data_IF_761627895766
#
_entry.id   IF_761627895766
#
_cell.length_a   1.000
_cell.length_b   1.000
_cell.length_c   1.000
_cell.angle_alpha   90.00
_cell.angle_beta   90.00
_cell.angle_gamma   90.00
#
_symmetry.space_group_name_H-M   'P 1'
#
loop_
_entity.id
_entity.type
_entity.pdbx_description
1 polymer ?
#
# COMPACT_ATOMS: atom_id res chain seq x y z
N UNK A 1 -14.29 11.41 -22.60
CA UNK A 1 -16.07 10.02 -22.03
C UNK A 1 -14.92 9.47 -21.04
N UNK A 2 -15.83 9.83 -20.30
CA UNK A 2 -15.67 8.92 -18.71
C UNK A 2 -16.35 7.29 -19.16
N UNK A 3 -14.98 6.42 -18.95
CA UNK A 3 -15.39 4.96 -18.63
C UNK A 3 -15.63 5.24 -17.12
N UNK A 4 -17.25 4.69 -16.81
CA UNK A 4 -17.53 3.74 -15.70
C UNK A 4 -16.95 2.86 -15.36
N UNK A 5 -16.29 2.97 -14.36
CA UNK A 5 -15.30 1.80 -13.58
C UNK A 5 -16.53 1.01 -12.67
N UNK A 6 -15.99 -0.33 -12.67
CA UNK A 6 -17.18 -1.46 -11.68
C UNK A 6 -16.96 -0.92 -10.32
N UNK A 7 -15.95 -0.40 -9.97
CA UNK A 7 -16.12 0.92 -8.92
C UNK A 7 -16.75 1.68 -8.81
N UNK A 8 -16.57 2.68 -9.93
CA UNK A 8 -17.66 3.58 -9.71
C UNK A 8 -19.23 3.53 -9.78
N UNK A 9 -19.58 1.89 -10.26
CA UNK A 9 -20.72 1.64 -10.26
C UNK A 9 -20.96 0.87 -8.64
N UNK A 10 -20.28 0.76 -7.99
CA UNK A 10 -20.47 0.24 -6.60
C UNK A 10 -20.80 1.41 -5.87
N UNK A 11 -19.78 2.54 -6.08
CA UNK A 11 -19.85 3.86 -5.41
C UNK A 11 -21.57 4.36 -5.27
N UNK A 12 -21.87 3.98 -6.63
CA UNK A 12 -22.95 4.55 -7.23
C UNK A 12 -24.25 4.28 -6.20
N UNK A 13 -23.91 2.49 -6.10
CA UNK A 13 -25.07 2.01 -5.50
C UNK A 13 -24.99 2.08 -4.19
N UNK A 14 -23.70 1.84 -3.71
CA UNK A 14 -23.40 2.69 -2.14
C UNK A 14 -23.87 3.63 -1.80
N UNK A 15 -24.48 4.60 -2.82
CA UNK A 15 -24.95 5.89 -2.20
C UNK A 15 -26.39 6.19 -2.21
N UNK A 16 -27.18 5.04 -3.15
CA UNK A 16 -28.62 4.76 -3.88
C UNK A 16 -28.94 3.49 -2.70
N UNK A 17 -28.25 2.92 -2.00
CA UNK A 17 -28.54 2.14 -0.36
C UNK A 17 -27.93 2.73 0.77
N UNK A 18 -27.42 4.34 0.76
CA UNK A 18 -26.53 4.32 1.95
C UNK A 18 -27.44 4.77 3.19
N UNK A 19 -28.44 4.59 3.42
CA UNK A 19 -29.84 4.22 4.71
C UNK A 19 -29.59 2.73 5.07
N UNK A 20 -29.19 1.76 4.51
CA UNK A 20 -29.17 0.30 4.43
C UNK A 20 -27.90 -0.24 5.21
N UNK A 21 -27.75 -0.78 6.32
CA UNK A 21 -26.61 -1.53 7.24
C UNK A 21 -25.97 -2.20 6.38
N UNK A 22 -26.62 -3.27 5.32
CA UNK A 22 -26.01 -4.00 4.44
C UNK A 22 -25.16 -3.35 3.51
N UNK A 23 -24.87 -1.88 3.50
CA UNK A 23 -24.24 -1.36 2.45
C UNK A 23 -22.70 -1.32 2.81
N UNK A 24 -22.37 -1.11 3.93
CA UNK A 24 -21.00 -2.03 4.25
C UNK A 24 -20.32 -2.62 3.62
N UNK A 25 -20.82 -3.65 3.21
CA UNK A 25 -20.21 -4.72 2.04
C UNK A 25 -19.93 -4.08 0.84
N UNK A 26 -20.65 -3.02 0.45
CA UNK A 26 -20.24 -2.20 -1.14
C UNK A 26 -19.21 -1.10 -0.32
N UNK A 27 -19.29 -0.64 0.59
CA UNK A 27 -18.06 0.41 1.13
C UNK A 27 -16.95 0.13 1.35
N UNK A 28 -16.55 -1.56 1.87
CA UNK A 28 -15.19 -2.17 1.98
C UNK A 28 -14.66 -2.45 1.13
N UNK A 29 -15.42 -2.74 -0.22
CA UNK A 29 -14.67 -2.61 -1.98
C UNK A 29 -14.16 -1.28 -2.40
N UNK A 30 -14.32 -0.31 -1.84
CA UNK A 30 -14.00 0.73 -2.15
C UNK A 30 -13.08 1.60 -1.19
N UNK A 31 -11.51 0.82 -1.85
CA UNK A 31 -10.62 0.72 -1.76
C UNK A 31 -9.75 1.97 -1.76
N UNK A 32 -10.07 2.15 -2.60
CA UNK A 32 -9.07 3.57 -3.50
C UNK A 32 -9.39 5.22 -2.77
N UNK A 33 -8.17 5.79 -2.77
CA UNK A 33 -8.74 6.86 -1.93
C UNK A 33 -9.43 8.28 -2.84
N UNK A 34 -9.94 7.83 -4.09
CA UNK A 34 -10.73 8.92 -5.04
C UNK A 34 -12.03 8.47 -4.04
N UNK A 35 -12.84 7.31 -3.73
CA UNK A 35 -14.02 7.29 -2.84
C UNK A 35 -13.90 7.58 -1.38
N UNK A 36 -13.15 8.04 -0.80
CA UNK A 36 -13.04 7.72 0.82
C UNK A 36 -14.14 8.93 1.17
N UNK A 37 -14.26 10.08 0.56
CA UNK A 37 -15.03 10.98 0.76
C UNK A 37 -16.35 10.86 0.80
N UNK A 38 -16.93 9.62 -0.25
CA UNK A 38 -18.50 9.32 -0.45
C UNK A 38 -18.43 7.91 0.66
N UNK A 39 -16.94 7.10 1.16
CA UNK A 39 -17.39 6.12 2.24
C UNK A 39 -17.31 6.59 3.49
N UNK A 40 -16.89 7.61 3.90
CA UNK A 40 -17.22 8.53 5.09
C UNK A 40 -18.44 9.04 5.49
N UNK A 41 -18.54 9.56 4.35
CA UNK A 41 -20.18 10.29 5.03
C UNK A 41 -21.10 9.29 4.20
N UNK A 42 -20.99 8.11 3.97
CA UNK A 42 -21.95 6.71 4.03
C UNK A 42 -21.81 6.34 5.55
N UNK A 43 -20.68 6.04 6.17
CA UNK A 43 -20.49 5.69 7.57
C UNK A 43 -20.78 6.15 8.41
N UNK A 44 -20.65 7.66 8.55
CA UNK A 44 -21.12 8.85 9.41
C UNK A 44 -23.12 8.10 9.25
N UNK A 45 -23.54 8.33 8.72
CA UNK A 45 -25.42 8.46 8.53
C UNK A 45 -25.20 6.96 9.14
N UNK A 46 -24.16 5.52 8.96
CA UNK A 46 -24.88 4.38 9.06
C UNK A 46 -24.70 4.25 10.35
N UNK A 47 -23.67 4.91 11.29
CA UNK A 47 -23.42 5.09 12.49
C UNK A 47 -24.95 6.10 13.32
N UNK A 48 -25.30 6.97 12.54
CA UNK A 48 -26.32 7.43 13.08
C UNK A 48 -27.76 6.80 13.44
N UNK A 49 -27.95 6.10 12.21
CA UNK A 49 -28.90 4.97 11.83
C UNK A 49 -28.87 3.68 12.72
N UNK A 50 -28.04 3.29 13.05
CA UNK A 50 -27.56 2.11 13.47
C UNK A 50 -26.64 2.17 14.43
N UNK A 51 -27.10 2.91 15.64
CA UNK A 51 -25.40 2.96 16.83
C UNK A 51 -25.45 1.52 17.38
N UNK A 52 -26.48 0.71 17.15
CA UNK A 52 -25.93 -0.81 18.13
C UNK A 52 -25.21 -2.00 17.33
N UNK A 53 -25.19 -1.63 16.03
CA UNK A 53 -24.91 -2.81 15.39
C UNK A 53 -23.26 -3.06 15.24
N UNK A 54 -22.86 -4.17 14.94
CA UNK A 54 -21.93 -4.86 14.92
C UNK A 54 -21.65 -4.61 13.86
N UNK A 55 -21.81 -5.01 12.72
CA UNK A 55 -21.05 -4.73 11.65
C UNK A 55 -20.74 -3.19 11.35
N UNK A 56 -21.94 -2.04 11.77
CA UNK A 56 -21.36 -0.60 11.68
C UNK A 56 -19.56 -0.66 12.26
N UNK A 57 -19.97 -0.97 13.16
CA UNK A 57 -19.06 -0.83 14.46
C UNK A 57 -17.75 -1.40 13.85
N UNK A 58 -17.84 -2.41 13.34
CA UNK A 58 -16.74 -2.82 12.79
C UNK A 58 -16.45 -2.61 11.59
N UNK A 59 -17.24 -2.07 10.40
CA UNK A 59 -16.64 -1.37 9.72
C UNK A 59 -16.13 -0.22 9.77
N UNK A 60 -16.56 0.65 11.14
CA UNK A 60 -16.11 1.52 11.54
C UNK A 60 -14.62 2.09 11.90
N UNK A 61 -14.39 0.73 12.75
CA UNK A 61 -13.01 0.49 13.39
C UNK A 61 -11.94 0.10 11.89
N UNK A 62 -12.47 -0.64 11.36
CA UNK A 62 -11.35 -0.69 10.20
C UNK A 62 -11.89 0.50 8.84
N UNK A 63 -12.56 1.19 9.02
CA UNK A 63 -12.42 2.86 8.31
C UNK A 63 -11.16 3.31 8.83
N UNK A 64 -11.11 3.75 10.42
CA UNK A 64 -10.30 4.76 10.94
C UNK A 64 -9.02 4.04 10.74
N UNK A 65 -8.39 2.86 11.01
CA UNK A 65 -7.44 2.20 10.44
C UNK A 65 -6.74 2.48 9.22
N UNK A 66 -7.87 1.94 8.47
CA UNK A 66 -7.35 2.51 6.89
C UNK A 66 -7.24 3.75 6.55
N UNK A 67 -8.30 5.10 7.12
CA UNK A 67 -7.53 6.30 7.32
C UNK A 67 -6.10 7.07 7.45
N UNK A 68 -5.31 6.28 8.62
CA UNK A 68 -4.16 6.16 8.57
C UNK A 68 -3.51 6.06 7.59
N UNK A 69 -3.85 5.40 6.02
CA UNK A 69 -2.92 5.22 5.22
C UNK A 69 -3.57 6.18 4.43
N UNK A 70 -4.30 7.18 4.10
CA UNK A 70 -4.61 7.98 2.94
C UNK A 70 -3.65 8.52 2.53
N UNK A 71 -3.10 9.25 1.54
CA UNK A 71 -2.32 9.95 0.68
C UNK A 71 -2.91 11.03 1.42
N UNK A 72 -1.42 11.91 2.07
CA UNK A 72 -1.31 12.87 2.67
C UNK A 72 -0.90 12.83 4.06
N UNK A 73 -1.22 11.22 4.38
CA UNK A 73 -0.78 10.87 5.84
C UNK A 73 0.48 10.70 6.11
N UNK A 74 1.53 10.61 7.15
CA UNK A 74 2.80 10.32 7.41
C UNK A 74 2.53 8.32 7.42
N UNK A 75 3.56 7.93 6.75
CA UNK A 75 3.75 6.36 6.21
C UNK A 75 4.06 5.76 7.63
N UNK A 76 3.06 4.30 7.88
CA UNK A 76 3.52 3.74 9.17
C UNK A 76 4.95 3.36 9.34
N UNK A 77 5.70 3.42 10.63
CA UNK A 77 6.71 3.00 10.68
C UNK A 77 7.08 1.94 11.28
N UNK A 78 8.59 1.31 10.60
CA UNK A 78 8.68 0.28 11.39
C UNK A 78 10.45 0.27 10.99
N UNK A 79 10.98 -1.15 11.60
CA UNK A 79 12.57 -1.15 11.91
C UNK A 79 12.79 -1.91 11.34
N UNK A 80 13.46 -2.81 10.04
CA UNK A 80 13.25 -4.35 9.92
C UNK A 80 14.99 -4.44 8.83
N UNK A 81 15.26 -5.57 9.85
CA UNK A 81 17.13 -5.72 9.60
C UNK A 81 17.25 -6.30 7.79
N UNK A 82 18.45 -5.48 7.48
CA UNK A 82 18.57 -5.64 6.08
C UNK A 82 19.54 -6.79 5.57
N UNK A 83 19.41 -7.15 4.26
CA UNK A 83 19.58 -8.30 4.24
C UNK A 83 21.17 -9.03 4.21
N UNK A 84 21.77 -8.06 4.46
CA UNK A 84 23.49 -7.94 4.74
C UNK A 84 23.80 -8.34 6.23
N UNK A 85 22.26 -7.70 6.71
CA UNK A 85 22.13 -8.12 8.38
C UNK A 85 23.26 -6.96 9.27
N UNK A 86 23.60 -5.61 8.51
CA UNK A 86 24.43 -4.75 9.29
C UNK A 86 23.60 -3.49 9.83
N UNK A 87 22.24 -3.60 9.02
CA UNK A 87 21.02 -2.15 9.70
C UNK A 87 20.17 -2.27 10.04
N UNK A 88 19.08 -1.64 10.65
CA UNK A 88 17.69 -1.90 10.30
C UNK A 88 17.37 -0.83 9.86
N UNK A 89 16.34 -0.87 8.72
CA UNK A 89 15.59 0.33 7.66
C UNK A 89 14.66 0.75 8.07
N UNK A 90 14.00 1.46 7.64
CA UNK A 90 12.27 1.86 7.89
C UNK A 90 11.91 2.89 6.90
N UNK A 91 10.60 3.48 6.99
CA UNK A 91 10.52 4.93 5.85
C UNK A 91 11.22 5.83 6.65
N UNK A 92 11.14 6.79 7.83
CA UNK A 92 11.95 7.11 8.19
C UNK A 92 13.99 7.51 7.91
N UNK A 93 14.36 6.34 7.62
CA UNK A 93 15.99 6.28 7.18
C UNK A 93 15.58 6.86 5.90
N UNK A 94 14.69 6.94 5.13
CA UNK A 94 14.89 7.97 3.70
C UNK A 94 13.64 9.28 3.73
N UNK A 95 13.76 10.06 5.22
CA UNK A 95 13.36 11.17 4.37
C UNK A 95 13.70 12.85 3.83
N UNK A 96 13.66 13.59 3.49
CA UNK A 96 14.28 14.12 2.24
C UNK A 96 14.49 13.42 1.08
N UNK A 97 13.74 12.37 0.34
CA UNK A 97 13.90 11.38 -0.33
C UNK A 97 12.58 10.80 -0.88
N UNK A 98 12.16 10.85 -2.12
CA UNK A 98 10.66 9.60 -2.01
C UNK A 98 11.22 8.35 -2.09
N UNK A 99 10.44 7.81 -1.17
CA UNK A 99 10.81 6.26 -1.11
C UNK A 99 9.73 5.16 -1.69
N UNK A 100 9.74 4.20 -2.42
CA UNK A 100 9.20 3.44 -2.83
C UNK A 100 9.69 1.93 -2.27
N UNK A 101 8.53 1.58 -1.36
CA UNK A 101 8.29 0.64 -0.50
C UNK A 101 7.33 -0.20 -1.32
N UNK A 102 8.28 -1.96 -1.69
CA UNK A 102 7.26 -3.19 -2.61
C UNK A 102 7.60 -3.71 -1.31
N UNK A 103 6.23 -4.29 -0.94
CA UNK A 103 6.09 -5.32 -0.26
C UNK A 103 5.65 -6.84 -1.08
N UNK A 104 6.66 -8.08 -0.99
CA UNK A 104 7.13 -8.94 -2.16
C UNK A 104 7.51 -10.29 -1.14
N UNK A 105 7.56 -11.05 -1.87
CA UNK A 105 8.09 -12.44 -1.21
C UNK A 105 8.68 -13.20 -2.86
N UNK A 106 9.22 -14.43 -2.59
CA UNK A 106 10.41 -15.03 -3.48
C UNK A 106 8.76 -15.57 -3.86
N UNK A 107 8.02 -16.41 -3.48
CA UNK A 107 7.22 -17.84 -3.70
C UNK A 107 6.03 -16.47 -4.40
N UNK A 108 5.92 -15.25 -4.64
CA UNK A 108 4.72 -14.71 -5.29
C UNK A 108 5.36 -14.30 -6.86
N UNK A 109 4.85 -15.23 -7.88
CA UNK A 109 4.75 -14.79 -9.13
C UNK A 109 4.28 -13.49 -9.48
N UNK A 110 3.89 -13.30 -9.30
CA UNK A 110 2.76 -11.68 -9.29
C UNK A 110 3.93 -10.41 -8.89
N UNK A 111 4.79 -10.67 -7.62
CA UNK A 111 5.56 -9.98 -7.29
C UNK A 111 6.86 -10.04 -8.45
N UNK A 112 7.40 -11.24 -8.53
CA UNK A 112 8.62 -11.21 -9.52
C UNK A 112 8.11 -10.90 -11.18
N UNK A 113 7.32 -10.91 -11.56
CA UNK A 113 6.78 -10.88 -12.65
C UNK A 113 6.63 -8.67 -12.49
N UNK A 114 6.35 -7.82 -11.45
CA UNK A 114 6.56 -6.56 -11.22
C UNK A 114 8.05 -5.88 -10.85
N UNK A 115 9.48 -6.54 -10.51
CA UNK A 115 10.46 -6.33 -9.89
C UNK A 115 11.23 -6.38 -11.96
N UNK A 116 11.00 -6.49 -12.99
CA UNK A 116 11.32 -5.95 -14.19
C UNK A 116 10.56 -4.12 -13.99
N UNK A 117 9.93 -3.50 -14.03
CA UNK A 117 9.02 -2.39 -13.70
C UNK A 117 9.90 -1.72 -12.82
N UNK A 118 9.84 -2.33 -11.43
CA UNK A 118 10.46 -1.84 -10.12
C UNK A 118 12.11 -1.53 -10.68
N UNK A 119 12.63 -1.96 -11.66
CA UNK A 119 14.15 -1.67 -12.11
C UNK A 119 14.24 -0.57 -13.10
N UNK A 120 13.16 -0.68 -13.90
CA UNK A 120 13.31 0.36 -14.50
C UNK A 120 12.92 1.76 -14.16
N UNK A 121 11.93 1.73 -13.14
CA UNK A 121 12.07 2.83 -12.11
C UNK A 121 13.43 3.35 -11.61
N UNK A 122 13.91 2.26 -10.87
CA UNK A 122 15.20 2.43 -10.63
C UNK A 122 16.44 2.93 -11.06
N UNK A 123 16.57 2.69 -12.32
CA UNK A 123 17.25 2.88 -13.27
C UNK A 123 16.95 4.45 -14.17
N UNK A 124 15.54 4.83 -13.71
CA UNK A 124 15.06 6.23 -14.35
C UNK A 124 15.08 7.32 -13.11
N UNK A 125 15.03 7.47 -11.72
CA UNK A 125 14.58 7.51 -10.99
C UNK A 125 15.23 7.96 -9.13
N UNK A 126 16.21 6.96 -9.29
CA UNK A 126 17.34 6.76 -8.26
C UNK A 126 18.25 8.03 -8.84
N UNK A 127 18.88 8.58 -9.27
CA UNK A 127 19.88 9.52 -9.23
C UNK A 127 18.68 10.78 -9.18
N UNK A 128 17.67 10.86 -9.47
CA UNK A 128 16.62 12.04 -9.22
C UNK A 128 15.85 12.08 -7.61
N UNK A 129 16.75 11.45 -6.41
CA UNK A 129 16.12 11.96 -5.34
C UNK A 129 14.91 10.46 -4.78
N UNK A 130 14.78 9.70 -5.86
CA UNK A 130 14.38 8.21 -5.40
C UNK A 130 14.75 7.10 -4.69
N UNK A 131 14.38 7.03 -3.45
CA UNK A 131 14.82 5.55 -3.44
C UNK A 131 14.03 4.27 -2.78
N UNK A 132 14.49 2.93 -2.99
CA UNK A 132 13.69 1.64 -2.85
C UNK A 132 14.52 1.08 -2.19
N UNK A 133 13.08 0.00 -1.38
CA UNK A 133 13.03 -0.55 -0.15
C UNK A 133 12.03 -1.75 -0.44
N UNK A 134 13.01 -2.34 -0.70
CA UNK A 134 11.69 -4.19 -0.58
C UNK A 134 11.88 -4.65 0.64
N UNK A 135 10.51 -5.06 0.99
CA UNK A 135 9.91 -5.85 2.53
C UNK A 135 9.36 -7.31 1.55
N UNK A 136 10.16 -8.10 2.05
CA UNK A 136 9.84 -9.66 2.35
C UNK A 136 9.02 -9.88 3.27
N UNK A 137 8.00 -10.69 3.39
CA UNK A 137 7.23 -11.39 3.92
C UNK A 137 7.31 -13.20 3.76
N UNK A 138 8.94 -13.32 3.45
CA UNK A 138 8.53 -14.78 3.44
C UNK A 138 8.52 -14.96 4.48
N UNK A 139 8.67 -16.61 4.92
CA UNK A 139 8.61 -17.53 6.05
C UNK A 139 10.44 -18.20 6.00
N UNK A 140 10.92 -18.19 4.81
CA UNK A 140 12.22 -18.83 4.71
C UNK A 140 13.04 -18.21 4.04
N UNK A 141 14.13 -17.86 4.79
CA UNK A 141 15.09 -16.92 4.57
C UNK A 141 15.50 -17.35 3.42
N UNK A 142 16.52 -18.72 3.39
CA UNK A 142 17.05 -19.94 2.29
C UNK A 142 16.65 -19.34 1.05
N UNK A 143 15.20 -19.32 0.83
CA UNK A 143 14.07 -19.06 -0.13
C UNK A 143 14.30 -17.58 -1.11
N UNK A 144 14.29 -16.85 -0.18
CA UNK A 144 14.14 -15.56 0.25
C UNK A 144 15.78 -14.58 -0.48
N UNK A 145 16.97 -15.40 0.02
CA UNK A 145 18.11 -15.09 -0.60
C UNK A 145 18.16 -15.79 -1.98
N UNK A 146 17.87 -16.38 -1.95
CA UNK A 146 17.96 -17.33 -3.58
C UNK A 146 17.43 -16.38 -4.76
N UNK A 147 16.24 -15.92 -3.91
CA UNK A 147 15.86 -15.02 -4.70
C UNK A 147 15.98 -13.55 -4.96
N UNK A 148 17.17 -13.20 -3.93
CA UNK A 148 17.28 -11.84 -4.77
C UNK A 148 18.59 -12.60 -4.70
N UNK A 149 19.49 -13.15 -5.20
CA UNK A 149 20.85 -13.87 -6.34
C UNK A 149 20.27 -13.91 -8.00
N UNK A 150 18.63 -14.16 -7.93
CA UNK A 150 18.23 -14.40 -9.10
C UNK A 150 17.67 -13.23 -9.52
N UNK A 151 16.95 -12.48 -8.79
CA UNK A 151 16.31 -11.43 -9.10
C UNK A 151 17.11 -9.99 -9.07
N UNK A 152 18.39 -10.19 -8.83
CA UNK A 152 19.66 -8.87 -8.71
C UNK A 152 18.70 -7.45 -8.52
N UNK A 153 18.01 -7.00 -7.64
CA UNK A 153 17.77 -6.34 -7.38
C UNK A 153 18.51 -4.87 -6.76
N UNK A 154 19.26 -4.05 -7.46
CA UNK A 154 20.11 -3.28 -7.35
C UNK A 154 19.73 -2.50 -5.70
N UNK A 155 18.73 -2.35 -4.89
CA UNK A 155 18.14 -1.48 -3.69
C UNK A 155 18.41 -2.01 -2.74
N UNK A 156 17.86 -1.75 -1.50
CA UNK A 156 18.16 -2.16 -0.20
C UNK A 156 17.09 -3.34 0.00
N UNK A 157 17.01 -4.48 0.57
CA UNK A 157 16.29 -5.30 0.39
C UNK A 157 16.43 -5.90 2.33
N UNK A 158 15.13 -5.89 3.05
CA UNK A 158 14.64 -6.42 4.36
C UNK A 158 13.60 -7.22 4.46
N UNK A 159 13.82 -8.23 5.70
CA UNK A 159 12.73 -9.50 5.84
C UNK A 159 12.05 -8.88 6.81
N UNK A 160 10.76 -9.18 6.88
CA UNK A 160 9.63 -8.73 7.85
C UNK A 160 9.69 -9.73 8.60
N UNK A 161 10.12 -10.14 9.81
CA UNK A 161 9.76 -11.22 10.71
C UNK A 161 7.75 -12.06 11.17
N UNK A 162 8.35 -13.24 10.80
CA UNK A 162 6.73 -13.82 11.48
C UNK A 162 5.89 -13.50 9.71
N UNK A 163 6.54 -13.59 8.77
CA UNK A 163 6.06 -13.55 7.62
C UNK A 163 5.31 -12.38 7.48
N UNK A 164 5.82 -11.39 7.68
CA UNK A 164 5.37 -10.02 7.79
C UNK A 164 4.18 -9.38 8.40
N UNK A 165 3.88 -10.54 9.67
CA UNK A 165 2.47 -9.83 10.26
C UNK A 165 2.44 -8.50 10.52
N UNK A 166 3.57 -7.48 10.86
CA UNK A 166 3.65 -6.49 11.26
C UNK A 166 3.12 -5.67 10.57
N UNK A 167 4.32 -5.86 9.56
CA UNK A 167 4.02 -4.61 8.18
C UNK A 167 2.67 -4.80 7.38
N UNK A 168 2.24 -6.36 7.24
CA UNK A 168 0.80 -6.20 6.65
C UNK A 168 -0.60 -5.63 8.08
N UNK A 169 -0.11 -5.63 8.99
CA UNK A 169 -1.07 -4.92 10.21
C UNK A 169 -1.27 -3.02 10.51
N UNK A 170 0.31 -2.89 9.70
CA UNK A 170 0.51 -1.27 9.74
C UNK A 170 -0.11 -0.64 8.29
N UNK A 171 0.48 -1.12 7.78
CA UNK A 171 0.03 -1.29 5.89
C UNK A 171 -1.51 -1.66 5.39
N UNK A 172 -1.97 -2.72 5.93
CA UNK A 172 -3.40 -3.16 5.61
C UNK A 172 -3.48 -3.85 4.52
N UNK A 173 -2.79 -3.89 3.87
CA UNK A 173 -2.68 -5.12 2.75
C UNK A 173 -2.49 -6.56 3.24
N UNK A 174 -3.60 -7.09 2.00
CA UNK A 174 -4.19 -8.51 2.47
C UNK A 174 -3.67 -9.41 1.05
N UNK A 175 -2.76 -8.77 -0.14
CA UNK A 175 -2.51 -9.15 -1.30
C UNK A 175 -0.62 -8.57 -1.36
N UNK A 176 -0.25 -9.48 -2.45
CA UNK A 176 1.23 -9.09 -2.67
C UNK A 176 1.20 -9.34 -4.04
N UNK A 177 2.05 -8.57 -5.05
CA UNK A 177 2.67 -7.43 -4.50
C UNK A 177 2.09 -6.31 -4.10
N UNK A 178 2.69 -5.14 -3.21
CA UNK A 178 1.80 -3.81 -2.58
C UNK A 178 2.54 -3.14 -2.89
N UNK A 179 2.57 -1.92 -3.48
CA UNK A 179 3.54 -1.11 -3.68
C UNK A 179 3.13 0.52 -3.07
N UNK A 180 3.89 0.89 -2.31
CA UNK A 180 3.48 2.30 -1.53
C UNK A 180 4.38 3.32 -2.05
N UNK A 181 4.25 4.74 -2.31
CA UNK A 181 5.12 5.71 -2.64
C UNK A 181 4.84 6.91 -1.89
N UNK A 182 6.39 6.87 -0.61
CA UNK A 182 6.25 7.80 -0.24
C UNK A 182 7.07 9.27 -0.24
N UNK A 183 6.41 10.46 -0.26
CA UNK A 183 7.41 11.83 -0.50
C UNK A 183 8.29 11.81 0.71
N UNK A 184 9.19 13.39 -0.40
CA UNK A 184 10.44 13.86 0.88
C UNK A 184 9.94 14.34 2.31
N UNK A 185 8.34 14.57 2.82
CA UNK A 185 8.12 14.73 3.89
C UNK A 185 7.61 13.13 4.64
N UNK A 186 7.50 12.58 4.13
CA UNK A 186 7.17 10.74 4.78
C UNK A 186 5.97 10.53 4.77
N UNK A 187 5.21 11.40 4.02
CA UNK A 187 3.90 10.97 3.76
C UNK A 187 3.12 10.09 2.32
N UNK A 188 2.12 9.45 2.70
CA UNK A 188 2.01 8.66 1.21
C UNK A 188 0.89 9.42 0.74
N UNK A 189 1.71 8.92 -0.80
CA UNK A 189 1.26 9.66 -2.14
C UNK A 189 0.94 8.77 -3.11
N UNK A 190 0.73 7.31 -2.66
CA UNK A 190 0.06 6.45 -3.72
C UNK A 190 0.48 5.00 -3.24
N UNK A 191 -0.42 3.89 -3.32
CA UNK A 191 -0.45 2.71 -2.71
C UNK A 191 -1.02 2.00 -4.24
N UNK A 192 -0.46 0.43 -3.55
CA UNK A 192 -1.27 -0.24 -4.84
C UNK A 192 -0.77 -0.30 -6.50
N UNK A 193 0.81 0.50 -6.77
CA UNK A 193 0.74 1.33 -7.75
C UNK A 193 1.68 -0.14 -8.13
N UNK A 194 1.60 -0.10 -10.21
CA UNK A 194 2.13 -1.32 -10.35
C UNK A 194 2.60 -0.74 -12.01
N UNK A 195 3.46 -1.39 -12.78
CA UNK A 195 3.50 -0.98 -14.18
C UNK A 195 3.99 0.82 -14.63
N UNK A 196 3.24 1.23 -15.44
CA UNK A 196 3.18 2.44 -16.11
C UNK A 196 2.32 3.51 -15.09
N UNK A 197 1.50 2.97 -13.67
CA UNK A 197 1.10 3.85 -13.16
C UNK A 197 2.32 3.96 -12.18
N UNK A 198 2.82 3.44 -11.80
CA UNK A 198 4.29 3.52 -10.84
C UNK A 198 5.26 4.32 -11.11
N UNK A 199 5.32 4.45 -12.32
CA UNK A 199 6.13 5.16 -13.14
C UNK A 199 5.56 6.53 -13.79
N UNK A 200 4.52 6.98 -13.59
CA UNK A 200 3.89 8.02 -13.52
C UNK A 200 3.86 8.82 -12.36
N UNK A 201 3.10 8.12 -11.40
CA UNK A 201 3.57 8.74 -10.25
C UNK A 201 4.98 9.47 -9.70
N UNK A 202 6.21 7.91 -10.09
CA UNK A 202 7.28 9.07 -9.76
C UNK A 202 7.80 9.79 -10.74
N UNK A 203 7.53 9.85 -11.93
CA UNK A 203 7.51 11.08 -12.64
C UNK A 203 7.02 12.36 -12.30
N UNK A 204 5.40 12.09 -11.92
CA UNK A 204 5.20 13.55 -11.14
C UNK A 204 6.01 14.53 -10.37
N UNK A 205 6.32 13.29 -9.13
CA UNK A 205 7.25 13.87 -7.71
C UNK A 205 8.49 13.97 -8.24
N UNK A 206 8.90 13.78 -9.48
CA UNK A 206 10.50 14.08 -9.49
C UNK A 206 10.71 14.87 -10.70
N UNK A 207 9.87 15.79 -11.39
CA UNK A 207 9.47 17.06 -12.28
C UNK A 207 10.43 17.98 -11.56
#
# INVERSE_FOLDING_TARGET
MYIITYFDCISHWADIYADRESVVVLLSQLQDDKYNAVVERIAKKLTEAYPNSEAVRNFNITLEQKKRLYEGMPAPEFSLLTADGKSKLGPSDFRGKVLVIDFWASWCGPCRGEIPNVKKAYETYHEKGVEFLSVSIDKDEVAWRKALEDEQMPWCQVLAPQAGKEVKELYQFSAIPFIVVIDREGKIVGKNLRGQILLNKLEELTR
#
